data_IF_688982685364
#
_entry.id   IF_688982685364
#
_cell.length_a   1.000
_cell.length_b   1.000
_cell.length_c   1.000
_cell.angle_alpha   90.00
_cell.angle_beta   90.00
_cell.angle_gamma   90.00
#
_symmetry.space_group_name_H-M   'P 1'
#
loop_
_entity.id
_entity.type
_entity.pdbx_description
1 polymer ?
#
# COMPACT_ATOMS: atom_id res chain seq x y z
N UNK A 1 8.23 -23.12 -0.72
CA UNK A 1 8.36 -21.48 -0.81
C UNK A 1 7.60 -21.45 -1.92
N UNK A 2 6.28 -20.92 -1.16
CA UNK A 2 5.16 -20.64 -1.81
C UNK A 2 5.47 -19.37 -2.20
N UNK A 3 5.29 -18.66 -3.80
CA UNK A 3 5.23 -17.48 -4.21
C UNK A 3 4.38 -16.56 -4.47
N UNK A 4 4.85 -15.68 -3.61
CA UNK A 4 3.69 -14.64 -3.52
C UNK A 4 3.80 -13.93 -4.90
N UNK A 5 2.27 -13.30 -5.52
CA UNK A 5 2.21 -12.70 -6.83
C UNK A 5 2.19 -11.13 -6.74
N UNK A 6 2.49 -10.33 -6.91
CA UNK A 6 2.32 -8.86 -6.71
C UNK A 6 1.16 -9.06 -7.84
N UNK A 7 0.15 -8.61 -7.22
CA UNK A 7 -0.86 -7.97 -8.65
C UNK A 7 -0.76 -6.80 -9.17
N UNK A 8 -0.72 -6.02 -9.91
CA UNK A 8 -1.15 -4.55 -10.70
C UNK A 8 -2.18 -4.66 -11.48
N UNK A 9 -3.67 -3.83 -10.90
CA UNK A 9 -4.79 -3.88 -11.63
C UNK A 9 -4.77 -2.11 -12.20
N UNK A 10 -5.06 -2.19 -13.34
CA UNK A 10 -5.04 -1.08 -13.43
C UNK A 10 -6.15 -0.28 -13.19
N UNK A 11 -6.40 0.54 -12.69
CA UNK A 11 -7.59 1.74 -11.91
C UNK A 11 -8.24 2.47 -13.22
N UNK A 12 -9.27 2.04 -13.45
CA UNK A 12 -10.12 2.96 -14.40
C UNK A 12 -10.40 4.71 -14.08
N UNK A 13 -9.95 4.97 -12.60
CA UNK A 13 -10.02 6.21 -11.57
C UNK A 13 -8.31 6.08 -11.35
N UNK A 14 -7.96 7.84 -11.37
CA UNK A 14 -6.83 8.22 -11.42
C UNK A 14 -6.70 7.85 -9.86
N UNK A 15 -6.89 7.12 -8.93
CA UNK A 15 -6.10 6.33 -7.62
C UNK A 15 -4.88 7.41 -7.12
N UNK A 16 -5.65 8.34 -5.85
CA UNK A 16 -4.49 8.73 -5.10
C UNK A 16 -2.63 7.69 -4.57
N UNK A 17 -1.97 7.67 -4.60
CA UNK A 17 -1.01 7.47 -4.54
C UNK A 17 -1.23 6.16 -2.96
N UNK A 18 -1.22 5.02 -3.45
CA UNK A 18 -1.34 3.67 -2.44
C UNK A 18 -0.78 2.70 -2.53
N UNK A 19 -0.46 1.58 -1.44
CA UNK A 19 -0.04 0.60 -1.30
C UNK A 19 -1.17 -0.54 -1.16
N UNK A 20 -0.55 -1.65 -1.31
CA UNK A 20 -1.17 -3.06 -0.33
C UNK A 20 -0.38 -3.43 0.26
N UNK A 21 -1.09 -3.92 1.77
CA UNK A 21 -0.31 -4.55 2.77
C UNK A 21 -0.69 -6.19 2.77
N UNK A 22 -0.01 -7.53 2.46
CA UNK A 22 -0.61 -8.59 2.44
C UNK A 22 0.40 -9.14 3.21
N UNK A 23 -0.74 -9.98 4.02
CA UNK A 23 0.21 -11.48 4.89
C UNK A 23 -0.63 -12.33 5.02
N UNK A 24 -0.33 -13.86 5.10
CA UNK A 24 -1.15 -14.79 4.81
C UNK A 24 -2.67 -15.23 4.72
N UNK A 25 -2.89 -14.44 5.71
CA UNK A 25 -4.29 -14.63 6.19
C UNK A 25 -4.86 -13.32 6.54
N UNK A 26 -4.68 -12.11 5.69
CA UNK A 26 -4.37 -10.26 6.23
C UNK A 26 -3.97 -9.81 5.22
N UNK A 27 -4.75 -8.83 4.49
CA UNK A 27 -4.82 -7.67 3.62
C UNK A 27 -5.25 -6.49 4.30
N UNK A 28 -3.95 -5.19 3.70
CA UNK A 28 -4.27 -3.53 4.25
C UNK A 28 -4.38 -2.74 3.29
N UNK A 29 -5.47 -1.78 2.51
CA UNK A 29 -4.70 -0.48 1.77
C UNK A 29 -4.66 0.69 2.62
N UNK A 30 -3.33 1.28 2.53
CA UNK A 30 -3.55 2.47 3.34
C UNK A 30 -3.12 3.58 1.79
N UNK A 31 -3.49 4.90 2.33
CA UNK A 31 -3.07 6.05 0.83
C UNK A 31 -1.82 6.42 1.78
N UNK A 32 -1.09 6.63 1.13
CA UNK A 32 0.23 7.76 1.15
C UNK A 32 -0.07 9.09 1.39
N UNK A 33 -1.09 9.66 1.04
CA UNK A 33 -1.56 11.12 1.18
C UNK A 33 -2.60 11.28 1.87
N UNK A 34 -2.71 12.02 2.70
CA UNK A 34 -1.96 11.61 3.95
C UNK A 34 -1.71 10.10 4.13
N UNK A 35 -0.95 9.87 5.26
CA UNK A 35 -0.77 7.96 5.67
C UNK A 35 -2.25 7.78 6.32
N UNK A 36 -2.83 6.66 5.36
CA UNK A 36 -4.11 6.55 6.28
C UNK A 36 -4.68 5.54 5.88
N UNK A 37 -5.19 4.45 6.22
CA UNK A 37 -5.91 2.83 6.57
C UNK A 37 -7.57 3.54 5.62
N UNK A 38 -7.06 2.92 4.32
CA UNK A 38 -8.28 2.85 3.59
C UNK A 38 -9.15 1.43 3.16
N UNK A 39 -8.57 0.67 3.76
CA UNK A 39 -9.23 -0.70 3.92
C UNK A 39 -8.49 -1.91 4.79
N UNK A 40 -8.80 -2.36 5.60
CA UNK A 40 -8.08 -3.78 5.72
C UNK A 40 -8.82 -4.93 6.23
N UNK A 41 -8.38 -6.19 6.28
CA UNK A 41 -9.08 -7.58 6.61
C UNK A 41 -7.80 -8.19 7.35
N UNK A 42 -8.42 -9.07 8.16
CA UNK A 42 -7.20 -10.29 8.98
C UNK A 42 -6.54 -9.27 9.84
N UNK A 43 -5.83 -8.21 9.78
CA UNK A 43 -5.13 -7.64 10.54
C UNK A 43 -5.69 -7.10 12.53
N UNK A 44 -4.98 -7.44 13.11
CA UNK A 44 -5.38 -6.91 13.99
C UNK A 44 -5.02 -5.03 14.47
N UNK A 45 -5.80 -4.64 15.37
CA UNK A 45 -5.43 -2.88 15.57
C UNK A 45 -4.11 -2.60 15.45
N UNK A 46 -3.91 -3.53 16.45
CA UNK A 46 -1.84 -3.71 16.63
C UNK A 46 -1.06 -3.38 15.73
N UNK A 47 -1.25 -4.13 14.93
CA UNK A 47 -0.75 -4.95 13.72
C UNK A 47 -0.62 -3.52 12.28
N UNK A 48 -2.18 -3.11 12.36
CA UNK A 48 -2.29 -1.82 11.98
C UNK A 48 -1.22 -0.62 12.16
N UNK A 49 -1.22 -0.09 13.25
CA UNK A 49 -0.98 0.52 13.94
C UNK A 49 1.01 0.65 13.91
N UNK A 50 1.17 -0.43 13.84
CA UNK A 50 2.78 -0.69 13.42
C UNK A 50 2.94 -0.21 11.93
N UNK A 51 2.13 -1.55 11.02
CA UNK A 51 2.63 -1.17 9.56
C UNK A 51 1.96 1.00 9.37
N UNK A 52 1.25 1.32 10.18
CA UNK A 52 0.95 2.53 9.60
C UNK A 52 2.76 3.55 10.24
N UNK A 53 3.15 3.20 11.31
CA UNK A 53 4.22 3.83 11.47
C UNK A 53 5.35 3.64 10.63
N UNK A 54 5.69 2.10 10.04
CA UNK A 54 6.42 1.68 9.45
C UNK A 54 6.06 2.47 7.52
N UNK A 55 4.85 2.78 7.57
CA UNK A 55 4.83 3.33 6.56
C UNK A 55 4.90 4.96 6.09
N UNK A 56 4.74 5.39 7.46
CA UNK A 56 5.30 6.90 8.19
C UNK A 56 6.41 6.80 7.73
N UNK A 57 7.40 6.26 8.27
CA UNK A 57 9.03 6.23 8.49
C UNK A 57 9.58 6.05 6.40
N UNK A 58 9.04 5.27 5.77
CA UNK A 58 9.29 5.10 4.82
C UNK A 58 8.54 5.81 3.60
N UNK A 59 7.62 6.63 3.92
CA UNK A 59 6.77 7.07 3.00
C UNK A 59 6.92 8.11 1.55
N UNK A 60 8.25 8.60 1.72
CA UNK A 60 8.62 9.57 0.85
C UNK A 60 9.21 8.34 -0.18
N UNK A 61 9.70 6.76 -0.01
CA UNK A 61 10.52 5.91 -0.69
C UNK A 61 9.32 5.43 -1.24
N UNK A 62 8.34 5.09 -0.59
CA UNK A 62 7.34 4.34 -1.54
C UNK A 62 6.54 5.43 -2.22
N UNK A 63 6.44 6.55 -1.68
CA UNK A 63 5.91 8.02 -3.15
C UNK A 63 6.87 7.85 -3.85
N UNK A 64 7.95 7.75 -4.22
CA UNK A 64 8.81 7.61 -5.22
C UNK A 64 8.53 6.72 -6.22
N UNK A 65 8.56 5.43 -5.64
CA UNK A 65 8.37 4.55 -6.12
C UNK A 65 7.07 4.09 -6.83
N UNK A 66 6.32 4.58 -6.01
CA UNK A 66 5.01 4.89 -6.70
C UNK A 66 4.69 5.75 -8.10
N UNK A 67 5.44 6.75 -8.08
CA UNK A 67 5.04 8.22 -9.28
C UNK A 67 6.53 7.13 -10.32
N UNK A 68 7.29 6.22 -10.05
CA UNK A 68 7.97 5.94 -10.65
C UNK A 68 7.55 5.15 -11.41
N UNK A 69 6.50 4.05 -11.44
CA UNK A 69 5.62 2.84 -11.72
C UNK A 69 4.27 3.83 -12.31
N UNK A 70 3.85 4.08 -11.83
CA UNK A 70 2.52 4.69 -12.33
C UNK A 70 2.52 6.12 -13.19
N UNK A 71 3.67 7.22 -12.42
CA UNK A 71 3.44 8.79 -13.06
C UNK A 71 4.38 8.59 -14.39
N UNK A 72 4.78 7.49 -14.99
CA UNK A 72 5.01 7.01 -16.33
C UNK A 72 3.61 6.91 -17.08
N UNK A 73 2.92 7.89 -17.33
CA UNK A 73 2.08 8.33 -18.47
C UNK A 73 2.29 9.38 -19.23
N UNK A 74 3.63 9.48 -19.85
CA UNK A 74 3.17 10.89 -20.72
C UNK A 74 3.61 10.30 -22.12
#
# INVERSE_FOLDING_TARGET
MGRAAILFLQPENSEPPHIHVESRDATAKYWLEPVELARSRGFRARELTRLRATIIEHRHELLEAWYAHFGRSA
#
